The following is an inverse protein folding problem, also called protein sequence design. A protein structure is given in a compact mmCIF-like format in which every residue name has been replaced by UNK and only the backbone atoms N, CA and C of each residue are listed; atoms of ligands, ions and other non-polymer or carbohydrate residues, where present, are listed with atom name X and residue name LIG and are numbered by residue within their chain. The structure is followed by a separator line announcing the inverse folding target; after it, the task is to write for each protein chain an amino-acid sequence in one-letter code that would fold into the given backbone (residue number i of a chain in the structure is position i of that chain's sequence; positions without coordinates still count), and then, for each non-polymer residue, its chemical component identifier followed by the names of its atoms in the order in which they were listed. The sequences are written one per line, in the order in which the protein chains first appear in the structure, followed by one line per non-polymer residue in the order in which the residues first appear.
data_IF_179457667021
#
_entry.id   IF_179457667021
#
_cell.length_a   1.000
_cell.length_b   1.000
_cell.length_c   1.000
_cell.angle_alpha   90.00
_cell.angle_beta   90.00
_cell.angle_gamma   90.00
#
_symmetry.space_group_name_H-M   'P 1'
#
loop_
_entity.id
_entity.type
_entity.pdbx_description
1 polymer ?
#
# COMPACT_ATOMS: atom_id res chain seq x y z
N UNK A 1 5.45 19.39 -8.51
CA UNK A 1 6.29 19.01 -7.13
C UNK A 1 5.07 18.11 -6.32
N UNK A 2 4.78 16.32 -6.42
CA UNK A 2 3.67 15.82 -5.74
C UNK A 2 3.94 16.19 -4.00
N UNK A 3 3.11 16.93 -3.55
CA UNK A 3 3.18 16.82 -2.36
C UNK A 3 2.64 15.17 -1.49
N UNK A 4 4.18 14.45 -1.26
CA UNK A 4 4.07 13.31 -0.63
C UNK A 4 3.62 13.58 1.16
N UNK A 5 2.42 13.63 1.42
CA UNK A 5 1.74 13.73 2.69
C UNK A 5 2.35 11.89 3.16
N UNK A 6 3.15 11.87 4.21
CA UNK A 6 3.58 10.50 4.25
C UNK A 6 2.05 10.16 4.93
N UNK A 7 1.87 9.00 5.04
CA UNK A 7 0.77 8.59 5.56
C UNK A 7 0.88 8.55 7.48
N UNK A 8 -0.65 8.67 7.79
CA UNK A 8 -0.96 9.87 8.88
C UNK A 8 0.22 9.37 9.92
N UNK A 9 0.82 9.91 11.21
CA UNK A 9 1.48 9.04 12.13
C UNK A 9 0.75 8.28 13.33
N UNK A 10 -0.40 7.91 12.77
CA UNK A 10 -1.21 7.19 13.46
C UNK A 10 -1.69 6.31 12.63
N UNK A 11 -1.47 5.09 12.96
CA UNK A 11 -2.19 4.04 11.90
C UNK A 11 -1.95 2.49 13.03
N UNK A 12 -1.88 1.56 12.45
CA UNK A 12 -1.45 0.33 12.50
C UNK A 12 -0.54 -0.32 11.42
N UNK A 13 0.37 -1.25 11.75
CA UNK A 13 0.83 -1.80 10.32
C UNK A 13 0.27 -3.38 10.49
N UNK A 14 -0.12 -4.15 9.82
CA UNK A 14 -0.39 -5.80 10.18
C UNK A 14 1.04 -6.24 10.03
N UNK A 15 1.28 -7.06 10.52
CA UNK A 15 2.54 -7.86 10.74
C UNK A 15 2.62 -9.20 10.26
N UNK A 16 1.42 -9.78 9.86
CA UNK A 16 0.93 -11.04 9.55
C UNK A 16 0.65 -11.40 8.44
N UNK A 17 0.78 -10.51 7.51
CA UNK A 17 0.05 -10.68 6.17
C UNK A 17 1.02 -10.79 5.62
N UNK A 18 1.66 -11.50 4.61
CA UNK A 18 2.79 -11.42 3.67
C UNK A 18 3.36 -10.33 2.80
N UNK A 19 4.52 -9.82 2.60
CA UNK A 19 4.46 -8.73 1.85
C UNK A 19 4.55 -9.85 0.28
N UNK A 20 3.96 -8.94 -0.91
CA UNK A 20 4.06 -9.48 -2.12
C UNK A 20 5.40 -8.54 -2.87
N UNK A 21 6.18 -9.34 -3.05
CA UNK A 21 7.53 -8.64 -3.51
C UNK A 21 7.46 -8.47 -5.67
N UNK A 22 7.62 -7.03 -5.78
CA UNK A 22 7.98 -7.32 -7.41
C UNK A 22 9.27 -8.35 -7.71
N UNK A 23 9.70 -8.26 -8.89
CA UNK A 23 10.65 -9.38 -9.26
C UNK A 23 12.20 -8.21 -9.16
N UNK A 24 13.26 -8.77 -8.47
CA UNK A 24 14.33 -8.40 -7.94
C UNK A 24 14.10 -7.17 -7.00
N UNK A 25 13.14 -7.10 -5.84
CA UNK A 25 12.57 -6.57 -4.94
C UNK A 25 13.41 -4.76 -4.96
N UNK A 26 12.45 -4.37 -6.57
CA UNK A 26 12.65 -2.84 -6.60
C UNK A 26 11.35 -2.41 -5.70
N UNK A 27 9.82 -3.15 -6.04
CA UNK A 27 8.83 -3.19 -5.49
C UNK A 27 8.48 -4.12 -4.27
N UNK A 28 7.37 -3.34 -3.49
CA UNK A 28 6.75 -4.39 -2.50
C UNK A 28 5.73 -3.86 -2.31
N UNK A 29 4.48 -5.02 -2.23
CA UNK A 29 3.41 -4.47 -1.90
C UNK A 29 2.59 -4.99 -0.28
N UNK A 30 2.02 -4.18 0.04
CA UNK A 30 1.65 -4.40 1.52
C UNK A 30 0.05 -3.78 1.90
N UNK A 31 -0.89 -3.88 2.77
CA UNK A 31 -1.62 -3.36 3.24
C UNK A 31 -1.30 -2.76 4.47
N UNK A 32 -1.82 -0.90 4.14
CA UNK A 32 -1.60 -0.28 4.95
C UNK A 32 -2.97 0.63 5.34
N UNK A 33 -2.95 1.11 6.48
CA UNK A 33 -4.43 2.20 6.77
C UNK A 33 -4.06 3.57 6.34
N UNK A 34 -5.12 3.50 5.61
CA UNK A 34 -5.44 4.82 5.00
C UNK A 34 -6.22 5.46 5.42
N UNK A 35 -6.42 7.26 5.47
CA UNK A 35 -7.36 7.65 6.29
C UNK A 35 -8.36 8.32 4.94
N UNK A 36 -9.52 8.40 5.05
CA UNK A 36 -10.77 8.30 4.08
C UNK A 36 -11.59 9.23 5.00
N UNK A 37 -10.36 11.05 5.24
CA UNK A 37 -11.03 11.91 6.25
C UNK A 37 -11.89 11.10 7.04
N UNK A 38 -13.18 11.70 7.60
CA UNK A 38 -13.95 11.75 8.45
C UNK A 38 -14.22 9.97 9.17
N UNK A 39 -14.71 9.38 7.80
CA UNK A 39 -14.90 7.90 8.04
C UNK A 39 -14.06 6.89 8.70
N UNK A 40 -12.75 7.13 9.29
CA UNK A 40 -11.43 6.83 9.48
C UNK A 40 -10.47 6.43 8.73
N UNK A 41 -9.91 5.54 9.43
CA UNK A 41 -8.76 4.33 8.66
C UNK A 41 -9.13 3.35 8.25
N UNK A 42 -8.87 3.18 6.77
CA UNK A 42 -9.12 1.51 6.23
C UNK A 42 -7.99 1.28 5.52
N UNK A 43 -8.03 0.04 5.53
CA UNK A 43 -6.85 -1.20 4.91
C UNK A 43 -6.87 -1.16 3.36
N UNK A 44 -5.75 -0.57 2.90
CA UNK A 44 -5.44 -0.26 1.44
C UNK A 44 -4.42 -0.78 0.95
N UNK A 45 -3.89 -1.00 -0.82
CA UNK A 45 -2.99 -1.85 -1.08
C UNK A 45 -1.95 -0.10 -1.07
N UNK A 46 -1.06 -0.74 -0.42
CA UNK A 46 0.46 0.60 -0.75
C UNK A 46 1.27 -0.15 -1.89
N UNK A 47 1.96 0.23 -2.46
CA UNK A 47 3.35 -0.10 -3.07
C UNK A 47 3.91 0.71 -2.48
N UNK A 48 5.87 -0.15 -2.45
CA UNK A 48 6.73 1.02 -1.71
C UNK A 48 8.00 0.49 -2.45
N UNK A 49 8.26 1.84 -2.93
CA UNK A 49 9.70 1.68 -4.31
C UNK A 49 11.14 1.80 -3.17
N UNK A 50 11.63 0.52 -3.39
CA UNK A 50 13.08 0.47 -2.48
C UNK A 50 13.90 1.34 -2.76
N UNK A 51 14.50 2.28 -3.69
CA UNK A 51 15.34 2.75 -3.89
C UNK A 51 14.91 4.55 -3.50
N UNK A 52 13.50 4.76 -3.90
CA UNK A 52 13.34 6.23 -3.50
C UNK A 52 12.15 6.03 -2.45
N UNK A 53 12.48 4.81 -1.62
CA UNK A 53 11.43 4.91 -0.42
C UNK A 53 10.03 5.53 -0.19
N UNK A 54 9.82 5.74 -1.74
CA UNK A 54 8.32 6.44 -1.64
C UNK A 54 7.18 5.28 -1.68
N UNK A 55 5.92 5.35 -0.39
CA UNK A 55 5.07 5.01 -0.76
C UNK A 55 3.85 5.47 -1.14
N UNK A 56 3.36 4.74 -2.38
CA UNK A 56 2.12 5.11 -2.94
C UNK A 56 0.69 4.29 -3.09
N UNK A 57 -0.44 4.83 -2.71
CA UNK A 57 -2.03 4.22 -2.58
C UNK A 57 -2.13 3.74 -3.96
N UNK A 58 -2.76 2.76 -4.15
CA UNK A 58 -3.34 1.83 -4.90
C UNK A 58 -4.95 1.47 -5.01
N UNK A 59 -5.24 1.83 -3.72
CA UNK A 59 -6.78 1.90 -3.52
C UNK A 59 -7.00 2.63 -2.74
N UNK A 60 -8.69 3.53 -2.70
CA UNK A 60 -8.88 4.48 -2.25
C UNK A 60 -10.69 3.47 -1.50
N UNK A 61 -11.05 4.74 -0.77
CA UNK A 61 -12.53 4.51 -0.11
C UNK A 61 -12.95 3.50 1.03
N UNK A 62 -14.06 3.75 1.19
CA UNK A 62 -14.33 3.19 2.49
C UNK A 62 -14.96 1.46 2.86
N UNK A 63 -13.64 1.21 2.23
CA UNK A 63 -13.85 -0.49 2.60
C UNK A 63 -12.40 -1.08 2.78
N UNK A 64 -12.23 -2.17 2.66
CA UNK A 64 -11.04 -2.71 3.63
C UNK A 64 -10.57 -3.87 2.47
N UNK A 65 -9.72 -3.71 1.70
CA UNK A 65 -8.62 -4.92 1.25
C UNK A 65 -8.72 -5.74 2.29
N UNK A 66 -8.83 -7.09 2.24
CA UNK A 66 -8.74 -8.14 2.89
C UNK A 66 -7.56 -8.99 2.16
N UNK A 67 -7.49 -8.95 1.24
CA UNK A 67 -6.41 -9.97 0.26
C UNK A 67 -5.75 -9.45 -0.61
N UNK A 68 -4.27 -9.63 -1.11
CA UNK A 68 -3.10 -9.72 -1.98
C UNK A 68 -3.29 -11.05 -2.78
N UNK A 69 -4.18 -11.48 -3.89
CA UNK A 69 -4.10 -12.50 -3.84
C UNK A 69 -2.59 -12.87 -5.07
N UNK A 70 -2.11 -11.80 -5.96
CA UNK A 70 -1.05 -11.91 -6.41
C UNK A 70 -0.39 -10.11 -7.18
N UNK A 71 0.59 -10.57 -7.59
CA UNK A 71 1.16 -9.34 -8.29
C UNK A 71 1.53 -9.76 -9.56
N UNK A 72 1.35 -9.37 -10.90
CA UNK A 72 1.93 -9.88 -12.11
C UNK A 72 2.49 -8.21 -12.63
N UNK A 73 4.14 -8.54 -12.82
CA UNK A 73 4.57 -7.58 -13.03
C UNK A 73 4.51 -7.13 -14.66
N UNK A 74 4.53 -8.10 -15.55
CA UNK A 74 4.45 -7.92 -16.88
C UNK A 74 3.32 -7.33 -17.32
N UNK A 75 2.13 -7.25 -16.27
CA UNK A 75 0.64 -6.44 -16.87
C UNK A 75 0.68 -5.08 -15.98
N UNK A 76 1.42 -5.11 -15.10
CA UNK A 76 1.26 -4.21 -13.60
C UNK A 76 0.31 -3.91 -13.49
N UNK A 77 -0.40 -5.17 -12.81
CA UNK A 77 -1.53 -5.94 -12.93
C UNK A 77 -1.93 -6.74 -10.82
N UNK A 78 -2.89 -6.15 -10.24
CA UNK A 78 -2.76 -6.74 -8.76
C UNK A 78 -3.84 -7.23 -8.71
#
# INVERSE_FOLDING_TARGET
IYDQRPPGRKGWVDLYDPLVFGHGGKSWFMKLPQSEGISGHFRHIAVTHNETRLVEFLTEGKLDVTKIAAYHEGSNTM
#
